data_IF_980673573886
#
_entry.id   IF_980673573886
#
_cell.length_a   1.000
_cell.length_b   1.000
_cell.length_c   1.000
_cell.angle_alpha   90.00
_cell.angle_beta   90.00
_cell.angle_gamma   90.00
#
_symmetry.space_group_name_H-M   'P 1'
#
loop_
_entity.id
_entity.type
_entity.pdbx_description
1 polymer ?
#
# COMPACT_ATOMS: atom_id res chain seq x y z
N UNK A 1 8.45 -55.94 -57.63
CA UNK A 1 6.93 -55.36 -57.40
C UNK A 1 6.15 -55.99 -57.37
N UNK A 2 5.59 -56.02 -56.27
CA UNK A 2 4.68 -55.12 -55.58
C UNK A 2 4.69 -55.82 -54.36
N UNK A 3 5.05 -55.05 -52.90
CA UNK A 3 4.25 -55.27 -51.72
C UNK A 3 2.75 -55.03 -51.93
N UNK A 4 2.25 -55.96 -50.90
CA UNK A 4 1.12 -55.54 -49.92
C UNK A 4 0.25 -56.25 -49.88
N UNK A 5 -0.07 -56.70 -48.50
CA UNK A 5 -0.75 -57.34 -47.35
C UNK A 5 0.09 -58.97 -47.00
N UNK A 6 -0.26 -58.73 -45.88
CA UNK A 6 -1.05 -59.49 -44.75
C UNK A 6 -0.24 -60.66 -44.84
N UNK A 7 1.14 -60.76 -44.26
CA UNK A 7 1.45 -62.14 -42.78
C UNK A 7 1.66 -61.22 -41.94
N UNK A 8 0.22 -60.72 -41.21
CA UNK A 8 0.75 -60.48 -39.58
C UNK A 8 1.05 -60.75 -38.53
N UNK A 9 1.52 -60.37 -37.58
CA UNK A 9 2.14 -60.84 -36.45
C UNK A 9 2.77 -62.22 -36.07
N UNK A 10 3.99 -61.74 -35.44
CA UNK A 10 4.74 -62.53 -34.30
C UNK A 10 6.04 -61.68 -33.66
N UNK A 11 5.86 -60.92 -32.46
CA UNK A 11 6.57 -60.61 -31.78
C UNK A 11 7.91 -60.01 -32.36
N UNK A 12 8.10 -58.35 -32.35
CA UNK A 12 9.76 -57.92 -31.67
C UNK A 12 8.45 -57.11 -30.79
N UNK A 13 8.43 -57.31 -29.65
CA UNK A 13 7.94 -56.27 -28.42
C UNK A 13 9.10 -55.86 -28.17
N UNK A 14 9.82 -55.05 -28.70
CA UNK A 14 10.87 -53.67 -28.17
C UNK A 14 9.87 -52.91 -26.94
N UNK A 15 9.93 -53.77 -25.74
CA UNK A 15 9.58 -52.65 -24.52
C UNK A 15 10.30 -51.54 -24.61
N UNK A 16 10.25 -50.34 -25.00
CA UNK A 16 11.22 -49.23 -24.27
C UNK A 16 10.56 -48.72 -23.25
N UNK A 17 10.80 -49.10 -22.72
CA UNK A 17 10.43 -48.43 -21.35
C UNK A 17 11.21 -47.07 -20.46
N UNK A 18 10.74 -46.06 -21.27
CA UNK A 18 11.32 -44.73 -21.13
C UNK A 18 11.41 -44.73 -19.14
N UNK A 19 12.60 -45.29 -18.84
CA UNK A 19 13.43 -44.78 -17.54
C UNK A 19 13.10 -43.03 -17.50
N UNK A 20 12.36 -42.09 -16.98
CA UNK A 20 12.27 -40.89 -16.93
C UNK A 20 13.58 -41.10 -15.92
N UNK A 21 14.67 -40.85 -15.92
CA UNK A 21 15.62 -40.29 -14.79
C UNK A 21 15.55 -39.09 -14.36
N UNK A 22 15.17 -38.75 -13.23
CA UNK A 22 14.48 -38.00 -12.41
C UNK A 22 16.12 -37.74 -11.36
N UNK A 23 16.88 -36.90 -12.39
CA UNK A 23 18.04 -36.57 -11.73
C UNK A 23 17.36 -35.13 -10.97
N UNK A 24 17.64 -35.53 -9.88
CA UNK A 24 17.41 -33.96 -8.74
C UNK A 24 18.40 -33.30 -8.68
N UNK A 25 17.41 -31.69 -9.32
CA UNK A 25 18.15 -30.84 -8.78
C UNK A 25 19.14 -30.92 -8.10
N UNK A 26 20.06 -30.78 -7.99
CA UNK A 26 20.71 -30.11 -6.67
C UNK A 26 20.88 -28.75 -6.22
N UNK A 27 20.29 -28.01 -5.46
CA UNK A 27 20.50 -26.66 -5.51
C UNK A 27 21.56 -26.18 -4.25
N UNK A 28 22.40 -25.52 -4.95
CA UNK A 28 23.50 -25.63 -4.37
C UNK A 28 23.05 -24.26 -3.76
N UNK A 29 23.22 -24.58 -1.89
CA UNK A 29 23.43 -23.27 -0.94
C UNK A 29 24.14 -22.23 -1.43
N UNK A 30 24.00 -20.86 -1.37
CA UNK A 30 24.85 -19.67 -1.43
C UNK A 30 25.82 -19.63 -0.73
N UNK A 31 27.08 -19.17 -0.84
CA UNK A 31 27.88 -19.10 -0.34
C UNK A 31 27.66 -17.57 0.70
N UNK A 32 28.33 -17.01 1.96
CA UNK A 32 28.13 -15.82 2.37
C UNK A 32 28.96 -15.02 1.78
N UNK A 33 30.07 -15.37 1.21
CA UNK A 33 30.61 -14.20 0.04
C UNK A 33 29.42 -13.65 -0.75
N UNK A 34 28.85 -14.90 -1.49
CA UNK A 34 28.09 -14.72 -2.58
C UNK A 34 26.50 -13.74 -1.88
N UNK A 35 25.98 -13.92 -0.96
CA UNK A 35 24.79 -13.39 -0.39
C UNK A 35 25.55 -11.65 0.02
N UNK A 36 26.63 -11.86 0.47
CA UNK A 36 27.21 -10.46 0.85
C UNK A 36 27.57 -9.40 -0.59
N UNK A 37 28.00 -10.36 -1.69
CA UNK A 37 27.90 -9.48 -3.02
C UNK A 37 26.40 -8.80 -3.31
N UNK A 38 25.44 -10.10 -3.30
CA UNK A 38 23.99 -9.24 -3.47
C UNK A 38 23.92 -8.46 -2.63
N UNK A 39 23.97 -8.64 -1.38
CA UNK A 39 23.31 -7.73 -0.75
C UNK A 39 24.33 -6.26 -0.90
N UNK A 40 25.39 -6.46 -1.26
CA UNK A 40 26.15 -4.97 -1.60
C UNK A 40 25.54 -4.38 -2.94
N UNK A 41 25.29 -5.11 -3.90
CA UNK A 41 24.81 -4.58 -5.36
C UNK A 41 23.43 -3.97 -5.05
N UNK A 42 22.52 -4.51 -4.09
CA UNK A 42 21.21 -4.27 -4.22
C UNK A 42 20.65 -3.55 -3.14
N UNK A 43 21.56 -2.64 -1.95
CA UNK A 43 21.34 -1.73 -1.08
C UNK A 43 22.11 0.40 -1.49
N UNK A 44 21.15 0.90 -1.24
CA UNK A 44 21.54 1.83 -1.18
C UNK A 44 21.94 2.50 -0.25
N UNK A 45 22.21 3.81 -0.03
CA UNK A 45 22.80 4.58 1.07
C UNK A 45 21.49 5.81 0.89
N UNK A 46 20.94 6.25 1.84
CA UNK A 46 20.08 7.15 1.95
C UNK A 46 20.74 9.02 2.22
N UNK A 47 21.17 9.99 1.69
CA UNK A 47 21.50 10.97 2.53
C UNK A 47 20.41 11.60 3.15
N UNK A 48 20.93 12.48 4.31
CA UNK A 48 19.74 12.99 5.28
C UNK A 48 19.99 13.27 6.77
N UNK A 49 19.25 13.98 7.33
CA UNK A 49 19.77 14.18 9.00
C UNK A 49 20.73 13.25 9.61
N UNK A 50 19.59 11.58 9.25
CA UNK A 50 19.82 10.69 10.57
C UNK A 50 20.69 9.75 9.85
N UNK A 51 20.88 9.70 7.84
CA UNK A 51 21.45 8.74 7.22
C UNK A 51 20.98 7.63 7.49
N UNK A 52 20.01 6.67 6.35
CA UNK A 52 19.58 5.29 6.28
C UNK A 52 20.03 4.68 4.83
N UNK A 53 19.72 3.53 4.84
CA UNK A 53 19.94 2.67 4.26
C UNK A 53 18.37 1.94 3.33
N UNK A 54 18.53 1.44 1.92
CA UNK A 54 17.26 1.33 1.02
C UNK A 54 17.73 0.04 0.54
N UNK A 55 16.53 -0.65 0.19
CA UNK A 55 16.76 -1.89 -0.93
C UNK A 55 16.48 -1.67 -2.28
N UNK A 56 16.71 -2.43 -3.84
CA UNK A 56 16.28 -1.89 -4.79
C UNK A 56 15.75 -3.10 -4.89
N UNK A 57 13.63 -3.07 -4.98
CA UNK A 57 12.95 -4.09 -4.94
C UNK A 57 12.35 -4.00 -6.46
N UNK A 58 12.71 -3.10 -7.24
CA UNK A 58 11.61 -2.72 -8.31
C UNK A 58 12.41 -2.03 -9.74
N UNK A 59 12.22 -2.76 -10.99
CA UNK A 59 12.69 -1.75 -11.88
C UNK A 59 11.26 -1.99 -12.99
N UNK A 60 11.13 -0.35 -13.23
CA UNK A 60 9.78 -0.27 -14.74
C UNK A 60 10.57 0.69 -15.42
N UNK A 61 10.82 0.34 -16.81
CA UNK A 61 11.47 0.81 -17.62
C UNK A 61 12.96 1.46 -17.41
N UNK A 62 13.04 2.51 -17.22
CA UNK A 62 14.69 3.45 -16.51
C UNK A 62 14.40 3.72 -14.99
N UNK A 63 13.33 3.59 -14.33
CA UNK A 63 12.71 3.54 -13.01
C UNK A 63 12.89 2.92 -11.89
N UNK A 64 14.04 3.13 -10.93
CA UNK A 64 13.90 1.84 -9.80
C UNK A 64 13.50 2.29 -8.68
N UNK A 65 12.52 1.45 -8.23
CA UNK A 65 12.27 1.40 -6.75
C UNK A 65 12.87 1.07 -5.54
N UNK A 66 13.32 1.79 -5.01
CA UNK A 66 13.78 1.39 -3.31
C UNK A 66 13.02 1.16 -2.02
N UNK A 67 12.95 0.43 -1.52
CA UNK A 67 12.24 -0.22 0.06
C UNK A 67 13.33 0.53 1.35
N UNK A 68 12.78 0.87 1.97
CA UNK A 68 13.35 1.55 3.50
C UNK A 68 12.24 1.91 4.70
N UNK A 69 12.82 2.25 5.54
CA UNK A 69 12.04 2.86 6.42
C UNK A 69 11.44 4.06 6.32
N UNK A 70 10.03 4.08 7.08
CA UNK A 70 9.38 5.90 6.73
C UNK A 70 10.37 6.24 7.67
N UNK A 71 10.70 5.91 8.87
CA UNK A 71 11.44 6.99 10.08
C UNK A 71 12.61 7.85 9.50
N UNK A 72 13.03 7.01 8.65
CA UNK A 72 14.37 7.81 7.65
C UNK A 72 14.31 9.25 7.21
N UNK A 73 12.74 9.64 6.97
CA UNK A 73 12.20 10.73 6.37
C UNK A 73 12.07 11.95 7.61
N UNK A 74 11.95 11.67 8.78
CA UNK A 74 11.29 12.25 9.63
C UNK A 74 11.19 13.15 9.80
N UNK A 75 12.68 14.54 9.15
CA UNK A 75 13.06 15.43 8.61
C UNK A 75 12.78 15.47 6.81
N UNK A 76 11.67 16.59 6.90
CA UNK A 76 11.53 17.06 5.58
C UNK A 76 12.54 17.45 4.98
N UNK A 77 13.15 17.15 3.78
CA UNK A 77 14.82 17.37 3.33
C UNK A 77 14.67 16.43 2.03
N UNK A 78 15.66 17.10 1.18
CA UNK A 78 16.36 16.62 -0.30
C UNK A 78 16.91 15.35 -0.02
N UNK A 79 16.04 13.84 0.08
CA UNK A 79 16.73 12.88 0.07
C UNK A 79 17.59 12.80 -1.27
N UNK A 80 19.18 12.11 -0.96
CA UNK A 80 19.55 11.44 -2.52
C UNK A 80 19.74 9.93 -2.35
N UNK A 81 19.67 9.30 -3.11
CA UNK A 81 19.93 7.55 -3.19
C UNK A 81 20.85 7.50 -3.56
N UNK A 82 22.39 7.08 -2.50
CA UNK A 82 23.03 6.72 -3.84
C UNK A 82 24.04 5.17 -3.26
N UNK A 83 23.77 4.70 -4.49
CA UNK A 83 24.20 3.43 -5.15
C UNK A 83 25.09 2.87 -4.44
N UNK A 84 25.71 1.57 -4.78
CA UNK A 84 27.21 0.69 -4.49
C UNK A 84 27.93 1.68 -4.99
N UNK A 85 27.79 1.93 -7.03
CA UNK A 85 29.22 2.29 -7.12
C UNK A 85 29.03 3.85 -7.32
N UNK A 86 28.58 4.82 -6.07
CA UNK A 86 28.62 5.89 -5.23
C UNK A 86 28.09 6.72 -6.17
N UNK A 87 27.16 6.44 -7.66
CA UNK A 87 26.35 7.45 -7.88
C UNK A 87 24.86 7.97 -6.95
N UNK A 88 24.89 9.53 -7.09
CA UNK A 88 23.69 10.00 -6.35
C UNK A 88 22.52 10.26 -7.16
N UNK A 89 21.45 10.29 -6.58
CA UNK A 89 20.75 9.97 -7.53
C UNK A 89 19.39 10.80 -6.57
N UNK A 90 18.66 11.83 -7.15
CA UNK A 90 17.66 12.81 -6.34
C UNK A 90 16.16 12.10 -6.11
N UNK A 91 15.62 11.48 -5.64
CA UNK A 91 14.17 11.25 -5.11
C UNK A 91 13.02 12.12 -5.02
N UNK A 92 12.26 12.40 -5.85
CA UNK A 92 11.10 12.99 -6.00
C UNK A 92 10.24 12.37 -5.39
N UNK A 93 9.69 11.22 -5.62
CA UNK A 93 8.26 10.67 -5.35
C UNK A 93 8.74 9.30 -3.54
N UNK A 94 8.83 10.04 -2.34
CA UNK A 94 8.58 9.39 -1.12
C UNK A 94 7.24 8.48 -1.18
N UNK A 95 6.88 7.34 -1.20
CA UNK A 95 5.81 7.22 -0.29
C UNK A 95 5.34 6.18 0.33
N UNK A 96 4.47 6.98 1.36
CA UNK A 96 4.74 5.66 2.83
C UNK A 96 3.51 4.97 2.74
N UNK A 97 4.38 4.13 3.70
CA UNK A 97 3.06 2.49 3.34
C UNK A 97 2.17 2.58 4.63
N UNK A 98 1.18 2.95 4.64
CA UNK A 98 0.06 3.18 5.66
C UNK A 98 0.31 2.55 6.96
N UNK A 99 0.20 2.86 8.17
CA UNK A 99 0.67 1.48 9.47
C UNK A 99 2.10 1.49 9.64
N UNK A 100 2.77 0.88 8.59
CA UNK A 100 4.01 0.25 8.62
C UNK A 100 5.04 1.92 8.46
N UNK A 101 6.56 1.09 9.09
CA UNK A 101 7.51 1.57 9.37
C UNK A 101 8.28 1.69 8.24
N UNK A 102 7.69 1.62 7.30
CA UNK A 102 8.34 1.83 5.42
C UNK A 102 7.78 2.71 4.42
N UNK A 103 8.77 2.88 3.50
CA UNK A 103 8.33 3.83 2.51
C UNK A 103 8.97 3.45 1.35
N UNK A 104 8.50 3.64 -0.38
CA UNK A 104 8.98 3.80 -0.93
C UNK A 104 9.84 5.19 -1.15
N UNK A 105 10.69 4.67 -2.37
CA UNK A 105 11.73 5.49 -3.38
C UNK A 105 11.58 5.44 -4.81
N UNK A 106 11.47 6.51 -5.22
CA UNK A 106 12.08 6.40 -7.20
C UNK A 106 13.34 7.17 -7.61
N UNK A 107 14.27 6.23 -8.57
CA UNK A 107 15.05 7.34 -9.00
C UNK A 107 15.15 6.66 -10.45
N UNK A 108 15.89 7.41 -11.45
CA UNK A 108 15.98 7.13 -12.66
C UNK A 108 17.35 7.16 -13.17
N UNK A 109 17.41 5.77 -13.39
CA UNK A 109 19.16 5.83 -14.39
C UNK A 109 18.41 4.56 -15.18
N UNK A 110 19.97 5.15 -16.40
CA UNK A 110 19.89 4.27 -17.59
C UNK A 110 21.18 3.12 -17.01
N UNK A 111 21.89 3.74 -16.16
CA UNK A 111 22.55 2.43 -15.57
C UNK A 111 22.05 0.96 -15.47
N UNK A 112 22.72 -0.13 -15.10
CA UNK A 112 22.13 -1.42 -14.51
C UNK A 112 22.31 -1.76 -13.43
N UNK A 113 21.31 -1.51 -11.97
CA UNK A 113 21.45 -2.19 -10.92
C UNK A 113 21.07 -3.20 -10.79
N UNK A 114 21.21 -4.04 -10.06
CA UNK A 114 20.56 -5.03 -9.52
C UNK A 114 19.20 -5.05 -8.97
N UNK A 115 18.02 -5.67 -9.30
CA UNK A 115 17.16 -5.66 -8.48
C UNK A 115 17.08 -7.09 -7.40
N UNK A 116 16.30 -6.99 -5.81
CA UNK A 116 17.07 -8.20 -5.06
C UNK A 116 15.80 -9.08 -5.93
N UNK A 117 15.71 -10.39 -5.57
CA UNK A 117 15.17 -11.07 -5.69
C UNK A 117 13.94 -11.56 -4.80
N UNK A 118 12.56 -11.61 -4.85
CA UNK A 118 11.64 -11.08 -3.51
C UNK A 118 11.91 -12.55 -3.20
N UNK A 119 11.74 -12.81 -1.67
CA UNK A 119 11.49 -14.27 -1.19
C UNK A 119 9.68 -14.15 -0.49
N UNK A 120 9.81 -15.36 0.27
CA UNK A 120 8.90 -15.50 1.10
C UNK A 120 8.69 -15.44 2.39
N UNK A 121 8.76 -14.40 3.31
CA UNK A 121 8.88 -14.14 4.86
C UNK A 121 8.02 -14.94 5.63
N UNK A 122 6.86 -16.04 4.84
CA UNK A 122 6.17 -16.58 5.72
C UNK A 122 6.46 -17.73 5.98
N UNK A 123 7.62 -18.14 5.79
CA UNK A 123 8.70 -19.63 5.36
C UNK A 123 9.38 -19.15 6.50
N UNK A 124 9.51 -18.04 7.23
CA UNK A 124 11.35 -17.62 7.87
C UNK A 124 11.00 -17.73 9.30
N UNK A 125 11.43 -19.30 9.38
CA UNK A 125 11.36 -19.27 11.10
C UNK A 125 12.35 -19.02 12.22
N UNK A 126 12.44 -19.35 13.29
CA UNK A 126 13.32 -19.16 14.53
C UNK A 126 14.12 -20.14 14.59
N UNK A 127 15.78 -19.52 14.38
CA UNK A 127 16.93 -19.95 13.85
C UNK A 127 17.60 -19.95 12.96
N UNK A 128 16.37 -20.10 11.71
CA UNK A 128 17.15 -19.27 10.49
C UNK A 128 18.35 -18.57 10.17
N UNK A 129 19.17 -18.59 10.19
CA UNK A 129 20.13 -17.27 9.69
C UNK A 129 19.64 -16.36 8.62
N UNK A 130 19.85 -15.08 9.29
CA UNK A 130 19.28 -13.99 8.11
C UNK A 130 20.85 -12.95 7.74
N UNK A 131 20.85 -12.07 6.72
CA UNK A 131 21.90 -11.53 6.25
C UNK A 131 21.34 -10.08 5.59
N UNK A 132 21.66 -9.25 6.97
CA UNK A 132 21.31 -7.83 7.38
C UNK A 132 22.74 -6.93 6.45
N UNK A 133 22.11 -6.11 6.02
CA UNK A 133 23.12 -5.21 5.34
C UNK A 133 22.54 -3.73 5.22
N UNK A 134 23.36 -2.89 5.23
CA UNK A 134 23.29 -1.18 5.40
C UNK A 134 24.51 -0.25 5.44
N UNK A 135 24.20 1.09 5.43
CA UNK A 135 25.37 2.14 5.46
C UNK A 135 25.13 2.55 6.82
N UNK A 136 25.82 1.90 7.87
CA UNK A 136 25.79 3.08 9.28
C UNK A 136 26.40 4.71 8.96
N UNK A 137 25.61 5.86 9.50
CA UNK A 137 26.21 7.10 9.46
C UNK A 137 27.56 7.40 9.36
N UNK A 138 28.29 6.96 9.72
CA UNK A 138 30.07 6.84 9.91
C UNK A 138 30.70 6.22 9.15
N UNK A 139 30.28 5.09 8.69
CA UNK A 139 30.84 3.95 7.92
C UNK A 139 30.37 3.61 6.40
N UNK A 140 31.08 2.71 5.30
CA UNK A 140 30.86 2.68 4.57
C UNK A 140 29.92 0.84 4.67
N UNK A 141 29.63 0.42 3.34
CA UNK A 141 28.59 -0.79 3.55
C UNK A 141 29.28 -1.91 4.56
N UNK A 142 28.33 -2.00 5.44
CA UNK A 142 28.15 -3.00 6.33
C UNK A 142 27.30 -4.30 6.02
N UNK A 143 27.46 -5.29 6.41
CA UNK A 143 27.24 -6.61 5.74
C UNK A 143 27.27 -7.81 7.57
N UNK A 144 26.10 -8.02 7.98
CA UNK A 144 26.48 -8.89 9.24
C UNK A 144 25.01 -10.18 9.27
N UNK A 145 25.18 -10.73 9.72
CA UNK A 145 24.79 -12.30 9.91
C UNK A 145 24.42 -12.80 11.31
N UNK A 146 23.11 -13.39 11.63
CA UNK A 146 22.62 -13.97 12.55
C UNK A 146 21.26 -14.70 12.34
N UNK A 147 20.94 -15.48 13.14
CA UNK A 147 19.91 -16.08 13.83
C UNK A 147 18.58 -15.33 14.25
N UNK A 148 17.01 -15.56 13.39
CA UNK A 148 16.04 -15.31 13.92
C UNK A 148 15.69 -15.62 15.14
N UNK A 149 15.40 -14.71 16.16
CA UNK A 149 15.29 -15.10 17.52
C UNK A 149 14.01 -15.33 17.96
N UNK A 150 13.10 -14.56 17.53
CA UNK A 150 11.62 -14.75 17.54
C UNK A 150 10.81 -14.29 16.83
N UNK A 151 9.63 -14.68 16.54
CA UNK A 151 8.41 -13.82 15.87
C UNK A 151 7.69 -14.01 16.61
N UNK A 152 7.18 -12.37 16.31
CA UNK A 152 6.14 -11.85 17.11
C UNK A 152 4.53 -11.91 16.38
N UNK A 153 3.88 -12.58 16.92
CA UNK A 153 2.64 -12.86 16.56
C UNK A 153 1.68 -11.71 16.43
N UNK A 154 2.20 -11.10 17.17
CA UNK A 154 1.38 -9.55 17.58
C UNK A 154 2.38 -8.76 17.38
N UNK A 155 3.21 -7.53 16.03
CA UNK A 155 3.89 -6.99 15.19
C UNK A 155 3.33 -5.87 16.39
N UNK A 156 4.85 -4.95 16.41
CA UNK A 156 4.84 -3.98 17.23
C UNK A 156 4.88 -3.17 16.60
N UNK A 157 4.30 -1.69 16.52
CA UNK A 157 3.79 -0.71 15.84
C UNK A 157 4.82 -0.45 14.53
N UNK A 158 4.32 -0.27 13.54
CA UNK A 158 5.13 0.03 12.35
C UNK A 158 5.09 -1.34 11.42
N UNK A 159 4.63 -2.59 12.13
CA UNK A 159 4.62 -3.86 11.48
C UNK A 159 5.93 -5.07 11.87
N UNK A 160 6.63 -4.68 12.90
CA UNK A 160 7.87 -5.33 13.30
C UNK A 160 7.48 -6.24 13.73
N UNK A 161 8.18 -7.35 13.18
CA UNK A 161 7.39 -9.17 14.48
C UNK A 161 9.17 -9.85 13.89
N UNK A 162 9.96 -9.71 13.02
CA UNK A 162 11.23 -10.22 13.30
C UNK A 162 12.06 -10.13 14.24
N UNK A 163 12.90 -10.81 14.82
CA UNK A 163 13.45 -10.39 16.04
C UNK A 163 14.75 -10.80 15.75
N UNK A 164 16.04 -10.25 16.13
CA UNK A 164 17.21 -10.70 16.45
C UNK A 164 18.08 -9.86 16.92
N UNK A 165 19.39 -10.32 17.35
CA UNK A 165 20.58 -9.67 17.93
C UNK A 165 22.19 -9.85 16.81
N UNK A 166 22.11 -8.84 15.79
CA UNK A 166 23.01 -8.59 15.24
C UNK A 166 24.56 -7.48 15.06
N UNK A 167 23.69 -6.88 16.49
CA UNK A 167 25.05 -5.69 16.86
C UNK A 167 24.50 -4.77 15.46
N UNK A 168 23.51 -4.04 15.06
CA UNK A 168 23.23 -3.54 14.03
C UNK A 168 23.72 -2.16 14.51
N UNK A 169 24.00 -1.49 13.30
CA UNK A 169 24.89 -0.04 13.63
C UNK A 169 23.51 1.36 13.21
N UNK A 170 23.33 2.25 13.92
CA UNK A 170 22.71 3.53 12.85
C UNK A 170 23.17 4.08 11.66
N UNK A 171 22.02 4.06 11.07
CA UNK A 171 21.83 4.51 9.31
C UNK A 171 21.81 3.34 8.50
N UNK A 172 21.41 1.55 9.24
CA UNK A 172 21.57 0.90 8.91
C UNK A 172 20.09 0.21 8.52
N UNK A 173 18.99 1.29 9.25
CA UNK A 173 17.55 1.12 9.26
C UNK A 173 17.62 1.48 7.87
N UNK A 174 16.45 0.09 7.00
CA UNK A 174 15.99 0.19 5.84
C UNK A 174 16.89 -0.44 4.95
N UNK A 175 18.26 -0.89 5.14
CA UNK A 175 18.36 -2.04 5.02
C UNK A 175 17.92 -3.81 4.38
N UNK A 176 17.91 -4.06 3.70
CA UNK A 176 17.43 -5.75 3.74
C UNK A 176 17.74 -6.56 4.21
N UNK A 177 16.93 -7.43 5.18
CA UNK A 177 17.28 -8.84 5.54
C UNK A 177 17.00 -10.12 4.31
N UNK A 178 18.15 -10.97 4.33
CA UNK A 178 18.13 -11.40 3.28
C UNK A 178 18.03 -13.25 3.71
N UNK A 179 17.73 -14.10 3.07
CA UNK A 179 17.54 -15.77 3.40
C UNK A 179 19.21 -16.31 2.86
N UNK A 180 19.19 -17.25 3.18
CA UNK A 180 20.34 -17.85 2.31
C UNK A 180 20.26 -18.04 1.02
N UNK A 181 19.56 -18.18 0.48
CA UNK A 181 19.65 -17.66 -1.46
C UNK A 181 19.72 -16.91 -1.65
N UNK A 182 19.74 -15.43 -0.43
CA UNK A 182 19.81 -14.28 -1.26
C UNK A 182 18.78 -13.98 -1.47
N UNK A 183 17.63 -13.91 -1.14
CA UNK A 183 16.21 -13.24 -1.58
C UNK A 183 15.84 -12.49 -0.15
N UNK A 184 15.44 -11.45 -1.00
CA UNK A 184 14.63 -10.43 0.36
C UNK A 184 13.45 -11.04 1.13
N UNK A 185 13.69 -11.18 2.52
CA UNK A 185 12.50 -11.82 3.51
C UNK A 185 12.24 -10.02 4.55
N UNK A 186 13.06 -9.63 4.60
CA UNK A 186 12.19 -8.20 5.61
C UNK A 186 13.31 -6.88 4.95
N UNK A 187 12.81 -5.98 5.56
CA UNK A 187 13.49 -4.88 6.53
C UNK A 187 13.81 -4.38 7.45
N UNK A 188 15.63 -4.17 7.79
CA UNK A 188 15.76 -4.17 8.82
C UNK A 188 15.55 -2.69 9.37
N UNK A 189 15.37 -2.39 10.49
CA UNK A 189 14.56 -1.10 11.52
C UNK A 189 14.60 -0.92 12.68
N UNK A 190 14.00 -1.15 13.60
CA UNK A 190 14.38 -0.67 14.61
C UNK A 190 15.40 -1.12 15.85
N UNK A 191 16.61 -0.60 16.79
CA UNK A 191 16.92 -1.11 17.78
C UNK A 191 16.37 -1.01 19.10
N UNK A 192 16.17 -1.69 19.88
CA UNK A 192 15.57 -1.24 21.36
C UNK A 192 16.55 -2.10 22.39
N UNK A 193 16.34 -1.06 23.57
CA UNK A 193 17.50 -1.89 24.86
C UNK A 193 16.73 -2.56 25.47
N UNK A 194 16.56 -4.23 25.53
CA UNK A 194 15.86 -4.71 26.54
C UNK A 194 16.54 -4.29 27.81
N UNK A 195 15.54 -3.83 28.65
CA UNK A 195 16.33 -4.19 30.04
C UNK A 195 16.45 -5.38 31.15
N UNK A 196 17.53 -5.63 31.43
CA UNK A 196 18.08 -6.52 32.10
C UNK A 196 17.27 -6.55 33.90
N UNK A 197 16.96 -5.57 34.16
CA UNK A 197 16.39 -5.40 35.56
C UNK A 197 17.40 -4.66 36.72
N UNK A 198 18.52 -4.24 36.59
CA UNK A 198 19.24 -3.89 37.33
C UNK A 198 19.91 -2.98 36.68
N UNK A 199 19.25 -2.09 35.47
CA UNK A 199 19.74 -0.40 35.04
C UNK A 199 20.81 -0.76 33.72
N UNK A 200 20.73 -2.25 33.60
CA UNK A 200 21.75 -2.79 32.24
C UNK A 200 20.93 -3.00 31.54
N UNK A 201 20.78 -2.76 29.83
CA UNK A 201 20.10 -3.37 28.78
C UNK A 201 21.22 -4.10 27.76
N UNK A 202 20.20 -4.93 27.05
CA UNK A 202 20.97 -5.51 25.90
C UNK A 202 20.00 -5.04 24.81
N UNK A 203 21.10 -4.66 23.58
CA UNK A 203 20.27 -4.54 22.70
C UNK A 203 19.49 -5.30 21.75
N UNK A 204 18.02 -5.50 21.37
CA UNK A 204 17.73 -6.33 20.13
C UNK A 204 16.94 -5.50 19.05
N UNK A 205 17.02 -6.18 17.72
CA UNK A 205 17.14 -5.14 16.29
C UNK A 205 15.63 -6.14 15.96
N UNK A 206 14.91 -5.24 15.11
CA UNK A 206 13.84 -5.94 14.84
C UNK A 206 13.30 -5.83 13.55
N UNK A 207 12.91 -6.28 12.48
CA UNK A 207 12.62 -6.28 11.21
C UNK A 207 11.04 -6.18 11.02
N UNK A 208 10.71 -5.97 9.63
CA UNK A 208 9.34 -6.01 8.93
C UNK A 208 9.77 -7.16 7.96
N UNK A 209 8.38 -8.30 7.99
CA UNK A 209 8.75 -9.40 6.85
C UNK A 209 8.18 -8.40 5.80
N UNK A 210 8.81 -8.97 4.78
CA UNK A 210 8.17 -8.61 3.30
C UNK A 210 7.00 -8.44 3.34
N UNK A 211 6.20 -10.00 3.24
CA UNK A 211 5.28 -9.75 3.26
C UNK A 211 3.87 -8.97 3.58
N UNK A 212 4.20 -8.70 5.07
CA UNK A 212 3.89 -7.32 5.30
C UNK A 212 3.72 -6.09 4.77
N UNK A 213 4.67 -5.59 3.63
CA UNK A 213 4.79 -4.68 3.00
C UNK A 213 4.10 -5.50 1.64
N UNK A 214 4.06 -6.56 0.78
CA UNK A 214 3.57 -7.11 0.00
C UNK A 214 1.82 -6.78 -0.01
N UNK A 215 1.32 -7.17 1.28
CA UNK A 215 -0.02 -7.10 1.43
C UNK A 215 -0.70 -5.84 2.20
N UNK A 216 0.61 -4.99 2.04
CA UNK A 216 -0.07 -3.65 2.48
C UNK A 216 -0.90 -2.92 1.26
N UNK A 217 -2.13 -2.46 1.93
CA UNK A 217 -3.05 -1.52 0.81
C UNK A 217 -2.10 -0.66 0.06
N UNK A 218 -2.54 -0.10 -1.31
CA UNK A 218 -1.66 0.47 -1.78
C UNK A 218 -2.07 1.91 -1.21
N UNK A 219 -0.75 2.77 -0.97
CA UNK A 219 -0.74 4.10 -0.57
C UNK A 219 -1.66 5.12 -0.77
N UNK A 220 -2.67 5.54 0.00
CA UNK A 220 -3.75 6.75 0.09
C UNK A 220 -2.85 7.97 -0.50
N UNK A 221 -3.35 8.33 -1.85
CA UNK A 221 -2.66 9.54 -2.52
C UNK A 221 -2.32 10.54 -1.23
N UNK A 222 -1.57 11.41 -1.34
CA UNK A 222 -1.34 12.46 -0.72
C UNK A 222 -2.48 13.42 -0.56
N UNK A 223 -3.24 13.93 -1.50
CA UNK A 223 -4.39 14.31 -1.85
C UNK A 223 -5.98 14.08 -0.84
N UNK A 224 -5.77 12.56 -0.42
CA UNK A 224 -6.91 11.90 0.60
C UNK A 224 -5.97 11.79 1.68
N UNK A 225 -5.01 12.08 2.11
CA UNK A 225 -4.61 11.94 3.86
C UNK A 225 -5.22 12.24 4.61
N UNK A 226 -5.71 13.37 4.38
CA UNK A 226 -6.69 14.72 5.66
C UNK A 226 -7.41 13.73 5.99
N UNK A 227 -8.67 13.28 4.69
CA UNK A 227 -9.90 12.53 4.47
C UNK A 227 -9.53 11.33 5.17
N UNK A 228 -8.67 10.39 4.97
CA UNK A 228 -8.27 9.39 5.76
C UNK A 228 -7.79 9.25 7.19
N UNK A 229 -7.59 10.59 7.42
CA UNK A 229 -7.29 10.77 9.17
C UNK A 229 -8.73 10.75 9.87
N UNK A 230 -8.99 11.88 9.47
CA UNK A 230 -10.83 12.11 9.21
C UNK A 230 -11.38 10.88 9.80
N UNK A 231 -11.91 10.19 9.01
CA UNK A 231 -12.62 8.85 8.79
C UNK A 231 -11.92 8.13 9.91
N UNK A 232 -10.90 7.80 9.83
CA UNK A 232 -9.86 7.34 11.17
C UNK A 232 -10.68 7.61 12.61
N UNK A 233 -10.16 8.77 12.38
CA UNK A 233 -10.85 8.76 13.72
C UNK A 233 -12.38 9.45 14.06
N UNK A 234 -13.29 9.27 13.28
CA UNK A 234 -14.91 8.84 13.22
C UNK A 234 -15.21 10.17 13.16
N UNK A 235 -14.51 11.84 12.88
CA UNK A 235 -14.60 12.88 12.93
C UNK A 235 -15.63 13.22 11.40
N UNK A 236 -16.81 12.34 11.58
CA UNK A 236 -17.32 12.50 10.18
C UNK A 236 -17.73 13.70 9.44
N UNK A 237 -18.08 14.79 10.36
CA UNK A 237 -18.33 16.25 10.10
C UNK A 237 -17.29 16.60 9.18
N UNK A 238 -16.34 16.90 9.94
CA UNK A 238 -14.55 17.13 9.02
C UNK A 238 -14.52 16.21 7.98
N UNK A 239 -14.98 15.41 7.98
CA UNK A 239 -14.78 14.43 6.62
C UNK A 239 -15.34 14.45 5.39
N UNK A 240 -16.98 15.06 6.24
CA UNK A 240 -17.66 15.37 5.40
C UNK A 240 -16.89 16.64 4.24
N UNK A 241 -16.82 17.76 4.95
CA UNK A 241 -15.92 19.17 4.17
C UNK A 241 -15.16 18.75 3.60
N UNK A 242 -14.56 18.11 4.07
CA UNK A 242 -12.50 17.47 3.65
C UNK A 242 -12.92 16.53 2.24
N UNK A 243 -14.21 15.98 1.93
CA UNK A 243 -14.60 15.32 0.91
C UNK A 243 -14.99 16.44 -0.15
N UNK A 244 -15.78 17.59 0.33
CA UNK A 244 -16.32 18.40 -0.58
C UNK A 244 -15.16 19.09 -1.26
N UNK A 245 -13.57 19.49 -0.54
CA UNK A 245 -12.25 20.10 -0.57
C UNK A 245 -11.66 19.23 -1.62
N UNK A 246 -11.62 17.78 -1.67
CA UNK A 246 -10.67 17.09 -2.31
C UNK A 246 -11.40 16.69 -3.50
N UNK A 247 -13.17 16.79 -3.61
CA UNK A 247 -13.91 16.36 -4.75
C UNK A 247 -13.71 17.94 -5.59
N UNK A 248 -13.72 19.12 -5.38
CA UNK A 248 -13.67 20.14 -6.05
C UNK A 248 -12.26 20.55 -6.25
N UNK A 249 -11.44 20.15 -5.59
CA UNK A 249 -9.75 20.09 -6.68
C UNK A 249 -9.85 19.10 -6.98
N UNK A 250 -10.26 17.80 -7.76
CA UNK A 250 -9.98 17.04 -8.26
C UNK A 250 -10.94 17.44 -9.60
N UNK A 251 -12.39 18.00 -9.89
CA UNK A 251 -12.50 18.54 -10.58
C UNK A 251 -12.13 20.23 -11.46
N UNK A 252 -10.98 20.54 -10.26
CA UNK A 252 -10.41 22.36 -10.77
C UNK A 252 -11.12 23.19 -10.36
N UNK A 253 -12.40 23.08 -9.72
CA UNK A 253 -13.28 23.92 -9.12
C UNK A 253 -13.31 24.41 -7.65
N UNK A 254 -12.26 24.74 -7.03
CA UNK A 254 -12.28 25.34 -5.92
C UNK A 254 -12.90 26.53 -5.70
N UNK A 255 -12.30 27.56 -6.70
CA UNK A 255 -13.13 29.27 -6.75
C UNK A 255 -14.57 28.90 -6.62
N UNK A 256 -15.45 28.28 -6.93
CA UNK A 256 -16.38 28.12 -7.36
C UNK A 256 -17.66 27.62 -6.06
N UNK A 257 -16.97 26.54 -5.78
CA UNK A 257 -17.32 25.67 -4.39
C UNK A 257 -18.70 24.88 -4.61
N UNK A 258 -18.44 25.07 -6.22
CA UNK A 258 -19.78 23.81 -6.89
C UNK A 258 -19.05 22.91 -7.57
N UNK A 259 -20.37 21.25 -7.94
CA UNK A 259 -19.37 21.05 -9.15
C UNK A 259 -20.96 21.10 -10.45
N UNK A 260 -20.31 21.35 -11.87
CA UNK A 260 -21.51 21.26 -12.57
C UNK A 260 -21.83 19.90 -13.11
N UNK A 261 -23.10 19.30 -13.68
CA UNK A 261 -23.51 17.83 -14.29
C UNK A 261 -22.07 17.46 -15.11
N UNK A 262 -21.29 18.10 -15.84
CA UNK A 262 -20.85 17.78 -16.99
C UNK A 262 -19.39 17.20 -16.32
N UNK A 263 -19.18 18.05 -15.18
CA UNK A 263 -17.73 18.05 -13.51
C UNK A 263 -18.01 16.26 -13.42
N UNK A 264 -19.43 15.99 -12.93
CA UNK A 264 -19.49 15.04 -12.39
C UNK A 264 -19.84 13.75 -13.43
N UNK A 265 -20.30 13.68 -14.56
CA UNK A 265 -20.29 12.97 -15.37
C UNK A 265 -18.93 12.45 -15.95
N UNK A 266 -18.10 13.65 -15.79
CA UNK A 266 -16.92 13.22 -16.31
C UNK A 266 -15.30 13.14 -15.36
N UNK A 267 -16.09 13.09 -14.19
CA UNK A 267 -15.38 12.26 -12.73
C UNK A 267 -14.59 11.17 -12.98
N UNK A 268 -13.20 11.56 -12.61
CA UNK A 268 -12.38 10.44 -12.82
C UNK A 268 -12.60 8.89 -11.65
N UNK A 269 -12.33 7.64 -12.44
CA UNK A 269 -13.30 6.85 -11.72
C UNK A 269 -12.31 6.42 -10.59
N UNK A 270 -10.94 6.10 -10.76
CA UNK A 270 -9.78 6.53 -9.56
C UNK A 270 -10.50 7.18 -8.44
N UNK A 271 -10.27 8.58 -8.57
CA UNK A 271 -10.50 9.50 -7.87
C UNK A 271 -11.78 9.08 -6.78
N UNK A 272 -13.28 8.83 -8.10
CA UNK A 272 -14.51 8.52 -7.48
C UNK A 272 -14.43 6.74 -6.17
N UNK A 273 -13.72 5.95 -6.97
CA UNK A 273 -13.54 4.59 -6.11
C UNK A 273 -12.22 4.91 -4.64
N UNK A 274 -11.50 5.80 -4.83
CA UNK A 274 -10.74 6.21 -3.81
C UNK A 274 -11.43 6.59 -2.52
N UNK A 275 -12.14 7.71 -2.85
CA UNK A 275 -13.60 8.07 -2.05
C UNK A 275 -14.16 7.35 -1.39
N UNK A 276 -15.09 6.84 -2.41
CA UNK A 276 -15.47 5.38 -1.67
C UNK A 276 -15.23 4.50 -0.90
N UNK A 277 -14.00 4.29 -0.70
CA UNK A 277 -13.52 2.76 -0.11
C UNK A 277 -12.93 3.95 0.84
N UNK A 278 -12.75 4.81 1.24
CA UNK A 278 -12.42 5.67 2.75
C UNK A 278 -13.64 5.46 3.36
N UNK A 279 -14.46 5.98 2.87
CA UNK A 279 -16.05 6.01 3.40
C UNK A 279 -16.41 4.49 4.01
N UNK A 280 -16.66 3.80 2.95
CA UNK A 280 -17.06 2.53 3.31
C UNK A 280 -15.94 2.07 4.27
N UNK A 281 -14.77 1.83 4.17
CA UNK A 281 -13.96 1.47 5.32
C UNK A 281 -14.15 1.71 6.71
N UNK A 282 -14.16 3.18 6.95
CA UNK A 282 -14.29 3.59 8.27
C UNK A 282 -15.37 3.57 8.99
N UNK A 283 -16.51 3.72 7.73
CA UNK A 283 -17.96 3.77 8.60
C UNK A 283 -18.44 2.45 8.54
N UNK A 284 -17.29 1.40 8.65
CA UNK A 284 -18.02 0.14 8.82
C UNK A 284 -19.19 0.02 7.50
N UNK A 285 -19.19 0.19 6.30
CA UNK A 285 -19.77 0.01 5.26
C UNK A 285 -21.36 0.72 5.31
N UNK A 286 -21.02 1.63 6.29
CA UNK A 286 -22.67 2.60 6.51
C UNK A 286 -22.62 3.32 5.47
N UNK A 287 -21.79 4.16 4.93
CA UNK A 287 -22.07 5.61 4.38
C UNK A 287 -20.15 5.29 3.38
N UNK A 288 -20.96 6.29 2.18
CA UNK A 288 -20.17 5.97 1.09
C UNK A 288 -21.21 6.27 -0.37
N UNK A 289 -20.24 6.71 -1.60
CA UNK A 289 -21.03 7.18 -2.58
C UNK A 289 -22.19 5.73 -3.26
N UNK A 290 -21.58 4.35 -3.38
CA UNK A 290 -22.01 3.62 -3.34
C UNK A 290 -23.04 3.03 -2.81
N UNK A 291 -23.08 3.28 -1.12
CA UNK A 291 -24.33 3.30 -0.36
C UNK A 291 -25.53 3.90 -0.85
N UNK A 292 -25.13 5.29 -1.20
CA UNK A 292 -26.42 6.05 -1.97
C UNK A 292 -26.49 5.62 -2.98
N UNK A 293 -25.82 5.39 -3.98
CA UNK A 293 -25.75 4.94 -5.50
C UNK A 293 -26.84 3.67 -5.39
N UNK A 294 -26.42 2.71 -4.50
CA UNK A 294 -27.50 1.87 -4.50
C UNK A 294 -28.84 2.02 -3.95
N UNK A 295 -28.94 3.10 -3.16
CA UNK A 295 -30.67 3.24 -2.09
C UNK A 295 -30.70 4.29 -3.63
N UNK A 296 -30.38 5.05 -3.92
CA UNK A 296 -30.75 5.92 -5.14
C UNK A 296 -31.58 4.97 -5.97
N UNK A 297 -30.56 3.84 -6.68
CA UNK A 297 -31.51 3.10 -8.15
C UNK A 297 -31.75 2.39 -7.31
N UNK A 298 -32.51 1.97 -6.21
CA UNK A 298 -33.66 1.23 -5.68
C UNK A 298 -34.70 1.82 -5.37
N UNK A 299 -34.65 3.00 -5.15
CA UNK A 299 -35.65 4.02 -5.61
C UNK A 299 -36.10 4.59 -6.97
N UNK A 300 -35.77 4.17 -7.84
CA UNK A 300 -35.56 4.58 -9.55
C UNK A 300 -34.87 5.73 -10.15
N UNK A 301 -34.06 5.98 -9.43
CA UNK A 301 -33.44 6.56 -9.70
C UNK A 301 -32.20 6.32 -10.72
N UNK A 302 -32.25 7.49 -11.48
CA UNK A 302 -31.61 7.68 -12.81
C UNK A 302 -30.46 8.52 -12.73
N UNK A 303 -29.69 8.57 -14.20
CA UNK A 303 -29.06 10.00 -14.12
C UNK A 303 -29.72 11.17 -14.69
N UNK A 304 -30.68 11.23 -14.80
CA UNK A 304 -31.84 12.05 -15.24
C UNK A 304 -32.46 12.62 -13.76
N UNK A 305 -32.46 13.92 -13.72
CA UNK A 305 -32.99 14.01 -12.45
C UNK A 305 -34.64 13.86 -12.32
N UNK A 306 -34.94 13.00 -11.48
CA UNK A 306 -36.49 13.11 -10.97
C UNK A 306 -36.58 13.49 -9.70
N UNK A 307 -37.65 14.47 -9.70
CA UNK A 307 -38.33 15.22 -8.23
C UNK A 307 -38.72 14.12 -7.23
N UNK A 308 -39.35 13.41 -7.80
CA UNK A 308 -40.12 12.05 -6.43
C UNK A 308 -39.21 11.36 -6.11
N UNK A 309 -38.15 10.73 -6.81
CA UNK A 309 -37.44 10.08 -6.17
C UNK A 309 -35.96 10.57 -5.23
N UNK A 310 -36.07 12.05 -6.08
CA UNK A 310 -34.57 12.81 -5.34
C UNK A 310 -35.34 13.03 -3.77
N UNK A 311 -36.62 13.60 -3.53
CA UNK A 311 -37.41 13.36 -2.45
C UNK A 311 -37.60 12.29 -1.38
N UNK A 312 -37.73 10.71 -2.48
CA UNK A 312 -37.86 9.69 -1.39
C UNK A 312 -36.05 9.43 -0.88
N UNK A 313 -35.40 10.05 -1.74
CA UNK A 313 -33.60 9.70 -1.72
C UNK A 313 -33.59 10.34 -0.54
N UNK A 314 -33.87 11.93 -0.36
CA UNK A 314 -33.52 12.36 0.65
C UNK A 314 -34.50 12.41 2.27
N UNK A 315 -35.14 11.21 2.02
CA UNK A 315 -36.59 10.81 3.16
C UNK A 315 -35.29 9.71 3.49
N UNK A 316 -35.22 8.70 2.79
CA UNK A 316 -34.29 7.23 3.02
C UNK A 316 -33.11 7.64 3.83
N UNK A 317 -31.86 8.89 2.73
CA UNK A 317 -30.83 9.15 4.00
C UNK A 317 -30.96 9.79 5.02
N UNK A 318 -32.12 10.35 5.67
CA UNK A 318 -32.19 11.20 6.56
C UNK A 318 -31.74 13.20 6.39
N UNK A 319 -31.61 13.20 4.84
CA UNK A 319 -31.35 14.75 4.79
C UNK A 319 -33.25 15.49 4.64
N UNK A 320 -34.08 14.78 4.61
CA UNK A 320 -35.18 15.82 4.51
C UNK A 320 -36.03 14.74 6.23
N UNK A 321 -36.67 15.91 6.30
CA UNK A 321 -37.79 15.33 8.07
C UNK A 321 -39.41 16.32 7.68
N UNK A 322 -40.17 15.99 7.57
CA UNK A 322 -41.82 15.93 8.05
C UNK A 322 -41.84 17.17 6.70
N UNK A 323 -41.24 16.58 5.08
CA UNK A 323 -41.22 17.39 3.86
C UNK A 323 -40.40 18.40 3.65
N UNK A 324 -39.41 18.42 4.66
CA UNK A 324 -38.49 19.76 4.27
C UNK A 324 -37.65 19.70 4.14
N UNK A 325 -36.50 20.03 3.55
CA UNK A 325 -35.06 19.74 3.06
C UNK A 325 -34.23 20.33 4.35
N UNK A 326 -33.38 19.40 4.68
CA UNK A 326 -32.61 19.88 6.03
C UNK A 326 -31.49 20.96 5.48
N UNK A 327 -30.91 21.89 6.09
CA UNK A 327 -29.99 22.49 5.67
C UNK A 327 -28.59 21.85 6.61
N UNK A 328 -27.71 21.49 6.33
CA UNK A 328 -26.20 21.35 6.75
C UNK A 328 -26.14 21.18 8.41
N UNK A 329 -26.43 22.96 8.66
CA UNK A 329 -26.08 23.36 9.78
C UNK A 329 -27.36 22.55 10.66
N UNK A 330 -28.63 22.19 10.39
CA UNK A 330 -29.50 21.63 11.22
C UNK A 330 -29.43 20.02 11.35
N UNK A 331 -27.83 19.33 11.13
CA UNK A 331 -28.15 18.34 10.91
C UNK A 331 -27.20 18.08 12.32
N UNK A 332 -27.64 17.12 13.31
CA UNK A 332 -27.04 17.60 14.74
C UNK A 332 -25.45 16.74 14.91
N UNK A 333 -25.11 16.34 16.01
CA UNK A 333 -24.37 15.50 16.81
C UNK A 333 -24.17 13.88 15.93
N UNK A 334 -25.56 13.15 16.45
CA UNK A 334 -25.79 11.83 16.33
C UNK A 334 -25.91 11.68 14.55
N UNK A 335 -26.09 12.71 13.45
CA UNK A 335 -26.13 12.88 12.04
C UNK A 335 -24.64 12.54 11.80
N UNK A 336 -23.41 12.67 12.16
CA UNK A 336 -22.12 12.53 11.79
C UNK A 336 -21.93 11.66 12.71
N UNK A 337 -22.35 10.21 13.15
CA UNK A 337 -21.69 9.47 14.03
C UNK A 337 -22.34 8.05 13.22
N UNK A 338 -21.99 6.73 13.85
CA UNK A 338 -22.41 5.79 13.01
C UNK A 338 -23.69 5.08 14.14
N UNK A 339 -24.79 6.28 14.24
CA UNK A 339 -26.55 6.36 14.72
C UNK A 339 -26.89 6.55 13.53
N UNK A 340 -26.42 7.78 12.26
CA UNK A 340 -27.24 8.15 11.71
C UNK A 340 -27.58 7.04 10.35
N UNK A 341 -28.49 7.61 9.52
CA UNK A 341 -29.17 6.95 8.88
C UNK A 341 -28.69 6.17 7.54
N UNK A 342 -28.27 5.40 7.03
CA UNK A 342 -27.57 4.13 6.39
C UNK A 342 -27.49 5.32 4.74
N UNK A 343 -26.54 5.46 4.12
CA UNK A 343 -26.03 6.74 3.14
C UNK A 343 -26.56 8.20 3.25
N UNK A 344 -26.26 8.18 4.97
CA UNK A 344 -26.50 10.09 5.07
C UNK A 344 -25.32 10.38 4.58
N UNK A 345 -23.92 10.13 4.71
CA UNK A 345 -22.96 10.50 4.39
C UNK A 345 -22.31 10.05 3.24
N UNK A 346 -21.16 10.70 2.80
CA UNK A 346 -21.17 12.31 2.14
C UNK A 346 -22.43 13.00 2.22
N UNK A 347 -23.18 14.06 2.70
CA UNK A 347 -24.34 14.66 2.57
C UNK A 347 -24.20 15.14 0.98
N UNK A 348 -23.10 15.60 0.35
CA UNK A 348 -23.05 15.69 -0.95
C UNK A 348 -22.67 16.90 -1.07
N UNK A 349 -21.96 17.03 -2.61
CA UNK A 349 -20.80 18.00 -2.69
C UNK A 349 -21.25 19.38 -3.47
N UNK A 350 -22.35 20.33 -2.42
CA UNK A 350 -22.81 21.39 -2.68
C UNK A 350 -24.22 21.55 -1.89
N UNK A 351 -24.80 21.00 -0.98
CA UNK A 351 -25.59 21.33 -0.05
C UNK A 351 -25.76 22.61 0.75
N UNK A 352 -25.05 24.08 0.69
CA UNK A 352 -24.84 24.80 1.07
C UNK A 352 -25.12 25.85 0.22
N UNK A 353 -26.09 25.98 -0.99
CA UNK A 353 -26.74 26.70 -1.41
C UNK A 353 -27.51 26.98 -2.62
N UNK A 354 -29.19 27.63 -2.21
CA UNK A 354 -30.17 27.29 -3.23
C UNK A 354 -29.84 27.82 -4.57
N UNK A 355 -28.90 26.95 -5.20
CA UNK A 355 -28.91 27.76 -6.94
C UNK A 355 -27.90 26.53 -7.19
N UNK A 356 -28.04 25.76 -7.78
CA UNK A 356 -27.70 24.85 -8.91
C UNK A 356 -28.14 23.58 -8.96
N UNK A 357 -29.23 23.34 -9.98
CA UNK A 357 -29.72 21.94 -10.41
C UNK A 357 -28.57 20.71 -10.74
N UNK A 358 -28.46 19.55 -9.66
CA UNK A 358 -28.60 18.55 -9.37
C UNK A 358 -27.41 17.67 -10.44
N UNK A 359 -26.22 17.74 -10.06
CA UNK A 359 -25.02 16.97 -9.95
C UNK A 359 -24.98 15.96 -9.62
N UNK A 360 -25.42 15.78 -8.41
CA UNK A 360 -25.48 14.27 -7.58
C UNK A 360 -25.92 13.23 -8.08
N UNK A 361 -26.95 13.16 -8.88
CA UNK A 361 -27.90 12.06 -9.81
C UNK A 361 -26.75 11.29 -11.25
N UNK A 362 -25.69 12.77 -11.36
CA UNK A 362 -24.81 12.10 -11.99
C UNK A 362 -23.73 11.85 -11.88
N UNK A 363 -23.37 11.94 -10.65
CA UNK A 363 -22.03 11.62 -9.83
C UNK A 363 -22.78 10.20 -9.33
N UNK A 364 -23.71 9.67 -8.98
CA UNK A 364 -24.54 8.43 -8.33
C UNK A 364 -24.41 7.56 -9.55
N UNK A 365 -24.40 8.20 -11.02
CA UNK A 365 -24.28 7.56 -12.01
C UNK A 365 -22.89 7.28 -12.52
N UNK A 366 -21.87 8.11 -12.23
CA UNK A 366 -21.12 7.79 -12.93
C UNK A 366 -20.25 6.94 -12.12
N UNK A 367 -20.46 6.69 -10.66
CA UNK A 367 -20.06 5.59 -9.64
C UNK A 367 -20.55 4.30 -9.76
N UNK A 368 -21.48 4.08 -10.93
CA UNK A 368 -22.14 2.87 -11.06
C UNK A 368 -21.27 2.62 -12.56
N UNK A 369 -20.94 3.42 -13.54
CA UNK A 369 -20.55 3.15 -14.69
C UNK A 369 -18.61 2.60 -14.47
N UNK A 370 -18.49 3.37 -13.11
CA UNK A 370 -17.22 3.12 -12.83
C UNK A 370 -16.83 1.95 -11.86
N UNK A 371 -17.97 1.22 -11.69
CA UNK A 371 -18.04 -0.45 -11.63
C UNK A 371 -18.84 -1.18 -11.69
N UNK A 372 -18.69 -1.75 -13.03
CA UNK A 372 -19.48 -2.38 -13.83
C UNK A 372 -19.72 -3.72 -13.35
#
# INVERSE_FOLDING_TARGET
>A
MNRKKLTQLITIAILVTFITIFYPFITIALTTKEIGAIAERVTVRLSGPDQGSGVIINKNGNTYTVLTNSHVFQYKGAFEIITYDGRKYQSNNVTEIPNLDLATLQFNSDQKYQVVALGDSNTVTIGQVVYISGFPSKQDFTFRFDGISRILKKPRDGGYSLVYRIGALKGMSGGPILDENGKLVGIHGLTHSQSLGDGRGTPEEYGIPLQTFLNAPPPTPSRYKRLETLLKAQDFREADLETDEVMLAVANRQSKGWLRIEDAENFPCKELRTIDNLWLKYSQGKFGISVQQEIYKNLGGTKQYDENVWRSFGDRVGWRKQGSWLYYFDLNFSSFSLSAPTGQLPVGWGLAADAAYNSSPSLLSRHAECNP
#
